data_IF_331803485074
#
_entry.id   IF_331803485074
#
_cell.length_a   1.000
_cell.length_b   1.000
_cell.length_c   1.000
_cell.angle_alpha   90.00
_cell.angle_beta   90.00
_cell.angle_gamma   90.00
#
_symmetry.space_group_name_H-M   'P 1'
#
loop_
_entity.id
_entity.type
_entity.pdbx_description
1 polymer ?
#
# COMPACT_ATOMS: atom_id res chain seq x y z
N UNK A 1 55.55 -39.73 -63.98
CA UNK A 1 53.89 -40.04 -63.59
C UNK A 1 53.30 -39.25 -61.92
N UNK A 2 53.10 -37.79 -62.55
CA UNK A 2 52.86 -36.99 -62.24
C UNK A 2 51.12 -37.35 -61.19
N UNK A 3 51.25 -37.28 -60.06
CA UNK A 3 50.12 -37.80 -58.66
C UNK A 3 49.56 -36.51 -59.22
N UNK A 4 47.71 -36.53 -59.03
CA UNK A 4 47.19 -35.73 -59.28
C UNK A 4 46.87 -34.83 -57.18
N UNK A 5 46.56 -33.22 -57.33
CA UNK A 5 46.69 -32.56 -56.32
C UNK A 5 45.18 -33.51 -55.23
N UNK A 6 45.66 -34.14 -54.58
CA UNK A 6 44.48 -34.29 -53.62
C UNK A 6 43.71 -32.71 -52.59
N UNK A 7 42.43 -32.87 -53.14
CA UNK A 7 41.52 -31.77 -53.01
C UNK A 7 40.85 -32.16 -51.61
N UNK A 8 41.46 -31.12 -50.66
CA UNK A 8 40.96 -31.44 -49.21
C UNK A 8 39.63 -30.73 -49.28
N UNK A 9 38.12 -31.57 -48.80
CA UNK A 9 37.52 -30.74 -48.37
C UNK A 9 37.41 -29.68 -47.84
N UNK A 10 36.50 -28.69 -48.13
CA UNK A 10 36.61 -27.58 -47.48
C UNK A 10 35.22 -27.61 -45.82
N UNK A 11 36.86 -27.12 -44.62
CA UNK A 11 35.98 -27.46 -43.43
C UNK A 11 34.74 -26.62 -43.31
N UNK A 12 33.55 -27.69 -42.82
CA UNK A 12 32.20 -26.74 -42.77
C UNK A 12 32.44 -25.52 -41.31
N UNK A 13 31.98 -24.33 -41.99
CA UNK A 13 32.29 -23.42 -40.71
C UNK A 13 30.84 -23.18 -39.89
N UNK A 14 31.26 -23.65 -38.65
CA UNK A 14 30.54 -23.45 -37.53
C UNK A 14 30.18 -21.81 -37.29
N UNK A 15 30.85 -20.88 -37.98
CA UNK A 15 30.98 -19.61 -38.06
C UNK A 15 29.42 -19.12 -37.72
N UNK A 16 28.55 -19.56 -38.58
CA UNK A 16 26.64 -19.22 -38.48
C UNK A 16 25.97 -19.68 -36.73
N UNK A 17 26.73 -21.14 -36.51
CA UNK A 17 25.90 -21.21 -35.24
C UNK A 17 26.81 -20.41 -34.09
N UNK A 18 28.09 -20.14 -34.48
CA UNK A 18 28.57 -19.26 -33.01
C UNK A 18 28.10 -17.95 -33.08
N UNK A 19 28.39 -17.20 -34.37
CA UNK A 19 26.99 -15.94 -34.21
C UNK A 19 25.98 -15.81 -33.66
N UNK A 20 24.97 -17.17 -34.11
CA UNK A 20 23.98 -16.93 -33.79
C UNK A 20 24.12 -17.08 -32.31
N UNK A 21 24.93 -18.24 -31.42
CA UNK A 21 24.58 -18.12 -30.16
C UNK A 21 24.83 -16.65 -29.63
N UNK A 22 26.27 -16.06 -29.40
CA UNK A 22 26.61 -14.93 -29.29
C UNK A 22 25.40 -13.75 -29.82
N UNK A 23 24.74 -13.67 -30.95
CA UNK A 23 23.46 -12.81 -31.11
C UNK A 23 22.65 -13.25 -29.84
N UNK A 24 22.16 -14.68 -29.93
CA UNK A 24 21.06 -15.17 -28.83
C UNK A 24 21.18 -14.67 -27.56
N UNK A 25 22.76 -15.36 -27.27
CA UNK A 25 23.10 -14.70 -25.55
C UNK A 25 22.89 -12.95 -25.50
N UNK A 26 23.40 -12.20 -26.45
CA UNK A 26 23.21 -10.89 -25.93
C UNK A 26 21.93 -10.45 -26.20
N UNK A 27 20.79 -10.95 -26.49
CA UNK A 27 19.16 -11.08 -27.01
C UNK A 27 19.08 -11.06 -25.87
N UNK A 28 19.06 -12.23 -25.42
CA UNK A 28 18.69 -12.62 -24.09
C UNK A 28 19.21 -12.02 -23.07
N UNK A 29 20.11 -11.74 -22.64
CA UNK A 29 20.71 -10.70 -21.58
C UNK A 29 20.13 -9.50 -21.52
N UNK A 30 19.77 -8.96 -22.81
CA UNK A 30 20.09 -7.41 -22.75
C UNK A 30 18.13 -7.52 -22.93
N UNK A 31 17.32 -8.48 -23.81
CA UNK A 31 15.67 -8.34 -23.80
C UNK A 31 15.33 -8.89 -22.70
N UNK A 32 15.72 -9.89 -22.25
CA UNK A 32 15.21 -10.58 -21.06
C UNK A 32 15.54 -10.21 -20.12
N UNK A 33 16.85 -9.83 -19.90
CA UNK A 33 16.65 -8.49 -18.50
C UNK A 33 16.08 -8.16 -18.49
N UNK A 34 15.63 -7.27 -19.42
CA UNK A 34 15.05 -5.72 -19.37
C UNK A 34 13.47 -6.21 -19.34
N UNK A 35 13.01 -7.54 -20.07
CA UNK A 35 11.54 -8.15 -20.08
C UNK A 35 11.15 -8.71 -18.22
N UNK A 36 12.02 -9.42 -17.83
CA UNK A 36 11.81 -9.97 -16.11
C UNK A 36 11.94 -8.37 -15.22
N UNK A 37 12.91 -7.13 -15.68
CA UNK A 37 12.88 -6.09 -15.06
C UNK A 37 11.72 -5.28 -15.16
N UNK A 38 10.73 -5.10 -15.94
CA UNK A 38 9.78 -4.68 -16.49
C UNK A 38 8.68 -5.09 -16.65
N UNK A 39 8.11 -6.79 -16.84
CA UNK A 39 7.70 -7.66 -16.25
C UNK A 39 7.39 -8.14 -14.76
N UNK A 40 8.23 -8.27 -14.19
CA UNK A 40 8.58 -8.57 -12.48
C UNK A 40 8.16 -7.35 -11.40
N UNK A 41 8.59 -6.37 -12.37
CA UNK A 41 8.72 -5.25 -11.19
C UNK A 41 7.08 -5.31 -11.37
N UNK A 42 6.67 -4.85 -12.83
CA UNK A 42 5.06 -4.41 -13.21
C UNK A 42 4.07 -5.16 -11.80
N UNK A 43 4.40 -6.76 -11.97
CA UNK A 43 4.08 -7.60 -11.12
C UNK A 43 4.37 -7.26 -9.53
N UNK A 44 5.33 -7.13 -8.98
CA UNK A 44 5.59 -6.32 -7.34
C UNK A 44 4.98 -5.23 -7.39
N UNK A 45 4.70 -4.40 -8.26
CA UNK A 45 4.39 -3.21 -7.79
C UNK A 45 2.12 -3.03 -8.08
N UNK A 46 2.24 -4.14 -8.79
CA UNK A 46 0.70 -4.35 -8.68
C UNK A 46 0.45 -5.06 -7.82
N UNK A 47 1.03 -6.05 -6.86
CA UNK A 47 1.04 -6.33 -5.53
C UNK A 47 0.89 -5.32 -4.14
N UNK A 48 2.12 -4.05 -4.21
CA UNK A 48 1.95 -3.64 -3.22
C UNK A 48 1.14 -1.90 -3.36
N UNK A 49 0.98 -1.88 -4.67
CA UNK A 49 0.41 -0.34 -4.72
C UNK A 49 -1.05 -0.05 -3.78
N UNK A 50 -2.06 -1.14 -3.88
CA UNK A 50 -3.06 -1.16 -3.27
C UNK A 50 -3.04 -1.05 -1.88
N UNK A 51 -1.78 -1.36 -1.08
CA UNK A 51 -1.09 -0.92 0.12
C UNK A 51 -0.69 0.01 0.33
N UNK A 52 -0.02 0.86 -0.88
CA UNK A 52 0.54 2.11 -0.73
C UNK A 52 -0.64 2.69 -0.58
N UNK A 53 -2.09 2.76 -1.71
CA UNK A 53 -2.88 3.84 -1.79
C UNK A 53 -3.14 3.95 0.01
N UNK A 54 -4.03 2.66 0.44
CA UNK A 54 -4.42 2.36 1.51
C UNK A 54 -3.64 3.21 2.88
N UNK A 55 -2.16 2.84 2.37
CA UNK A 55 -0.99 4.02 3.92
C UNK A 55 -1.33 5.13 3.72
N UNK A 56 -1.30 5.59 2.53
CA UNK A 56 -1.38 7.16 2.04
C UNK A 56 -2.28 7.47 2.34
N UNK A 57 -3.37 7.04 2.10
CA UNK A 57 -4.96 7.19 2.64
C UNK A 57 -5.21 7.74 4.13
N UNK A 58 -4.40 6.48 4.86
CA UNK A 58 -4.56 6.87 6.19
C UNK A 58 -3.56 8.40 6.62
N UNK A 59 -2.62 8.13 5.93
CA UNK A 59 -1.25 9.47 6.54
C UNK A 59 -2.11 10.61 6.02
N UNK A 60 -3.03 10.85 4.96
CA UNK A 60 -3.99 11.89 4.77
C UNK A 60 -5.03 12.44 5.62
N UNK A 61 -5.43 11.42 6.53
CA UNK A 61 -6.61 11.42 7.29
C UNK A 61 -5.92 11.90 8.56
N UNK A 62 -4.41 11.28 8.83
CA UNK A 62 -4.05 11.63 10.33
C UNK A 62 -3.67 13.44 10.13
N UNK A 63 -3.03 13.68 8.94
CA UNK A 63 -2.55 15.40 8.91
C UNK A 63 -4.03 15.81 8.67
N UNK A 64 -5.57 15.60 8.51
CA UNK A 64 -6.26 16.43 8.41
C UNK A 64 -6.87 16.46 9.90
N UNK A 65 -6.57 15.10 10.07
CA UNK A 65 -6.96 15.54 12.03
C UNK A 65 -6.14 16.75 13.01
N UNK A 66 -4.65 16.28 12.41
CA UNK A 66 -3.77 17.31 12.61
C UNK A 66 -3.97 18.59 12.62
N UNK A 67 -4.31 19.34 11.26
CA UNK A 67 -5.26 20.47 10.80
C UNK A 67 -6.38 20.91 11.51
N UNK A 68 -7.21 20.24 11.64
CA UNK A 68 -8.71 20.04 12.22
C UNK A 68 -8.27 20.59 13.79
N UNK A 69 -7.00 19.58 14.41
CA UNK A 69 -6.90 20.37 16.05
C UNK A 69 -6.52 21.39 16.25
N UNK A 70 -5.36 21.87 15.26
CA UNK A 70 -4.70 23.52 15.38
C UNK A 70 -5.75 24.44 15.32
N UNK A 71 -6.93 24.07 14.61
CA UNK A 71 -8.39 24.60 14.20
C UNK A 71 -9.57 24.85 15.26
N UNK A 72 -9.68 23.99 15.96
CA UNK A 72 -10.80 23.53 16.95
C UNK A 72 -10.63 23.07 18.51
N UNK A 73 -9.86 24.01 18.77
CA UNK A 73 -9.13 23.72 20.26
C UNK A 73 -8.54 22.75 20.92
N UNK A 74 -7.59 22.17 19.84
CA UNK A 74 -7.06 21.01 20.14
C UNK A 74 -8.14 19.88 20.06
N UNK A 75 -9.19 19.87 19.68
CA UNK A 75 -10.41 18.62 19.82
C UNK A 75 -10.73 17.86 18.73
N UNK A 76 -10.94 16.32 18.83
CA UNK A 76 -11.46 15.89 17.46
C UNK A 76 -12.51 15.81 17.14
N UNK A 77 -12.99 15.65 15.54
CA UNK A 77 -14.61 15.95 15.09
C UNK A 77 -15.36 15.51 15.43
N UNK A 78 -16.36 15.48 15.50
CA UNK A 78 -17.89 14.59 15.96
C UNK A 78 -17.69 14.04 14.71
N UNK A 79 -18.17 12.52 15.99
CA UNK A 79 -18.36 11.23 15.19
C UNK A 79 -19.51 11.26 14.39
N UNK A 80 -20.43 11.54 14.49
CA UNK A 80 -21.66 12.12 13.29
C UNK A 80 -21.20 12.45 11.99
N UNK A 81 -20.25 12.93 12.06
CA UNK A 81 -19.69 14.05 11.02
C UNK A 81 -18.03 13.71 10.45
N UNK A 82 -17.84 12.67 11.12
CA UNK A 82 -16.19 13.00 11.49
C UNK A 82 -15.48 13.23 9.80
N UNK A 83 -16.07 12.30 8.36
CA UNK A 83 -15.18 13.06 7.42
C UNK A 83 -15.73 14.00 6.74
N UNK A 84 -16.83 14.40 7.16
CA UNK A 84 -17.57 16.03 6.43
C UNK A 84 -16.76 17.09 7.34
N UNK A 85 -16.16 17.19 8.33
CA UNK A 85 -15.60 17.81 9.28
C UNK A 85 -13.86 17.82 9.14
N UNK A 86 -13.31 16.56 8.49
CA UNK A 86 -12.29 16.73 7.91
C UNK A 86 -12.14 16.77 6.56
N UNK A 87 -13.17 16.60 5.34
CA UNK A 87 -12.85 16.75 4.05
C UNK A 87 -12.10 17.64 3.31
N UNK A 88 -12.35 18.93 4.11
CA UNK A 88 -11.66 20.40 3.26
C UNK A 88 -10.27 20.31 4.08
N UNK A 89 -9.64 19.25 4.52
CA UNK A 89 -7.86 19.23 5.13
C UNK A 89 -7.86 18.20 4.18
N UNK A 90 -8.38 17.21 4.00
CA UNK A 90 -7.99 16.17 2.88
C UNK A 90 -8.30 16.98 1.63
N UNK A 91 -8.84 17.23 1.07
CA UNK A 91 -8.96 18.40 0.11
C UNK A 91 -7.64 19.10 -0.10
N UNK A 92 -7.64 19.88 0.73
CA UNK A 92 -5.85 20.39 0.64
C UNK A 92 -4.64 19.54 0.50
N UNK A 93 -4.91 18.97 0.99
CA UNK A 93 -3.80 17.79 0.87
C UNK A 93 -3.57 16.80 -0.33
N UNK A 94 -4.79 16.97 -0.96
CA UNK A 94 -5.03 15.68 -2.27
C UNK A 94 -4.68 17.15 -3.47
N UNK A 95 -5.14 18.04 -3.56
CA UNK A 95 -5.24 19.14 -4.22
C UNK A 95 -4.12 20.10 -5.14
N UNK A 96 -2.80 19.84 -3.93
CA UNK A 96 -1.64 20.31 -4.27
C UNK A 96 -0.39 20.05 -5.46
N UNK A 97 0.35 20.26 -5.40
CA UNK A 97 1.31 20.31 -6.33
C UNK A 97 2.17 18.76 -6.27
N UNK A 98 1.94 18.07 -5.55
CA UNK A 98 2.18 16.67 -4.76
C UNK A 98 1.26 15.93 -5.54
N UNK A 99 0.35 16.20 -6.44
CA UNK A 99 -0.25 14.91 -7.73
C UNK A 99 0.47 15.01 -9.10
N UNK A 100 1.75 15.79 -9.16
CA UNK A 100 1.74 16.18 -10.70
C UNK A 100 2.93 14.55 -10.30
N UNK A 101 2.51 13.28 -10.87
CA UNK A 101 3.61 12.42 -11.01
C UNK A 101 3.50 11.25 -9.29
N UNK A 102 1.95 11.03 -8.66
CA UNK A 102 1.81 9.84 -7.75
C UNK A 102 1.15 8.91 -8.47
N UNK A 103 1.40 7.78 -8.86
CA UNK A 103 1.15 7.01 -8.98
C UNK A 103 -0.63 5.81 -8.62
N UNK A 104 -0.34 6.53 -7.30
CA UNK A 104 -1.28 6.09 -6.21
C UNK A 104 -2.67 6.30 -6.61
N UNK A 105 -4.15 5.96 -6.84
CA UNK A 105 -5.27 6.32 -6.21
C UNK A 105 -5.12 7.20 -5.08
N UNK A 106 -5.49 8.28 -4.87
CA UNK A 106 -5.82 9.16 -3.83
C UNK A 106 -7.50 9.24 -3.60
N UNK A 107 -7.79 8.96 -2.58
CA UNK A 107 -9.37 9.05 -1.92
C UNK A 107 -9.76 10.16 -2.28
N UNK A 108 -11.20 10.41 -2.38
CA UNK A 108 -11.96 11.22 -3.08
C UNK A 108 -12.31 12.04 -1.36
N UNK A 109 -12.46 13.33 -1.19
CA UNK A 109 -12.89 13.83 -0.07
C UNK A 109 -14.05 13.75 0.56
N UNK A 110 -14.72 13.37 -0.61
CA UNK A 110 -16.08 13.57 -0.67
C UNK A 110 -17.07 12.30 -0.91
N UNK A 111 -16.07 11.10 -1.12
CA UNK A 111 -16.19 9.97 -0.99
C UNK A 111 -16.31 8.88 -0.07
N UNK A 112 -16.57 7.51 0.01
CA UNK A 112 -16.14 6.75 1.15
C UNK A 112 -15.28 6.68 1.65
N UNK A 113 -14.90 6.71 2.15
CA UNK A 113 -12.79 6.57 2.86
C UNK A 113 -12.69 5.53 3.15
N UNK A 114 -11.65 4.67 3.30
CA UNK A 114 -11.47 3.36 3.00
C UNK A 114 -10.39 2.93 1.99
N UNK A 115 -10.37 1.45 2.06
CA UNK A 115 -9.00 0.45 1.53
C UNK A 115 -9.81 -0.28 0.40
N UNK A 116 -8.49 -0.36 -0.41
CA UNK A 116 -9.04 -1.31 -1.48
C UNK A 116 -8.37 -2.06 -1.05
N UNK A 117 -8.28 -3.66 -1.28
CA UNK A 117 -6.70 -4.43 -1.38
C UNK A 117 -7.38 -5.89 -2.25
N UNK A 118 -7.43 -5.97 -3.61
CA UNK A 118 -7.74 -6.93 -4.36
C UNK A 118 -8.47 -6.54 -4.48
N UNK A 119 -9.90 -7.58 -4.60
CA UNK A 119 -11.50 -7.75 -4.47
C UNK A 119 -12.35 -7.07 -3.30
N UNK A 120 -11.58 -6.86 -2.49
CA UNK A 120 -12.10 -7.17 -0.52
C UNK A 120 -12.24 -5.14 -0.65
N UNK A 121 -13.04 -4.57 -0.03
CA UNK A 121 -13.36 -3.31 0.43
C UNK A 121 -13.41 -2.71 1.88
N UNK A 122 -12.94 -1.90 2.42
CA UNK A 122 -12.79 -2.21 3.92
C UNK A 122 -13.51 -0.16 4.02
N UNK A 123 -13.52 0.11 5.35
CA UNK A 123 -13.69 0.99 5.38
C UNK A 123 -13.18 1.80 6.47
N UNK A 124 -12.85 3.32 6.54
CA UNK A 124 -12.84 4.18 7.77
C UNK A 124 -13.26 4.30 8.54
N UNK A 125 -13.92 3.97 9.84
CA UNK A 125 -14.48 4.31 11.04
C UNK A 125 -13.51 4.91 11.73
N UNK A 126 -14.46 6.14 12.34
CA UNK A 126 -14.31 7.01 13.90
C UNK A 126 -14.39 5.77 14.78
N UNK A 127 -13.75 6.03 16.13
CA UNK A 127 -14.03 5.54 17.28
C UNK A 127 -14.67 6.32 18.36
N UNK A 128 -16.10 6.49 18.30
CA UNK A 128 -17.13 6.90 18.71
C UNK A 128 -16.75 6.86 20.27
N UNK A 129 -15.86 5.92 21.06
CA UNK A 129 -15.03 6.96 22.14
C UNK A 129 -14.57 7.96 22.52
N UNK A 130 -14.37 8.41 21.07
CA UNK A 130 -12.66 9.76 20.85
C UNK A 130 -13.90 11.16 20.45
N UNK A 131 -15.55 10.61 20.25
CA UNK A 131 -16.04 11.86 19.84
C UNK A 131 -16.15 13.40 20.43
N UNK A 132 -15.54 14.55 20.20
CA UNK A 132 -15.23 15.37 20.79
C UNK A 132 -14.29 15.81 21.53
N UNK A 133 -13.46 14.59 22.18
CA UNK A 133 -12.17 14.89 22.82
C UNK A 133 -11.47 15.28 22.45
N UNK A 134 -10.53 15.70 23.60
CA UNK A 134 -9.01 15.97 23.10
C UNK A 134 -8.25 15.16 22.12
N UNK A 135 -7.27 15.96 21.63
CA UNK A 135 -6.30 14.87 20.84
C UNK A 135 -5.52 14.35 21.83
N UNK A 136 -5.27 15.60 22.90
CA UNK A 136 -4.38 15.30 24.14
C UNK A 136 -4.96 13.88 24.91
N UNK A 137 -5.98 14.07 25.48
CA UNK A 137 -6.57 12.80 26.06
C UNK A 137 -5.85 11.07 24.91
N UNK A 138 -6.18 11.54 23.96
CA UNK A 138 -5.89 10.23 22.76
C UNK A 138 -4.32 10.09 22.55
N UNK A 139 -3.62 10.89 22.80
CA UNK A 139 -1.97 10.87 22.68
C UNK A 139 -1.42 10.02 23.68
N UNK A 140 -2.07 10.83 25.10
CA UNK A 140 -1.72 10.46 26.61
C UNK A 140 -2.00 8.45 26.98
N UNK A 141 -3.12 8.43 25.82
CA UNK A 141 -3.25 6.85 26.50
C UNK A 141 -3.13 6.17 24.99
N UNK A 142 -2.85 7.03 24.18
CA UNK A 142 -2.28 6.05 22.83
C UNK A 142 -3.76 5.38 22.01
N UNK A 143 -5.14 6.29 22.57
CA UNK A 143 -6.26 5.64 22.10
C UNK A 143 -6.38 5.40 20.66
N UNK A 144 -6.38 4.48 20.22
CA UNK A 144 -7.56 4.48 18.82
C UNK A 144 -8.75 5.33 18.43
N UNK A 145 -8.14 6.43 17.37
CA UNK A 145 -8.91 7.66 16.84
C UNK A 145 -9.83 7.24 15.83
N UNK A 146 -8.87 6.85 14.56
CA UNK A 146 -9.88 6.09 13.59
C UNK A 146 -8.68 4.52 13.41
N UNK A 147 -10.01 3.42 12.89
CA UNK A 147 -9.46 2.44 12.13
C UNK A 147 -10.33 1.44 11.61
N UNK A 148 -9.46 0.63 10.64
CA UNK A 148 -9.99 0.28 9.34
C UNK A 148 -11.65 -0.72 10.11
N UNK A 149 -12.26 -1.23 9.10
CA UNK A 149 -13.31 -1.89 9.52
C UNK A 149 -13.87 -2.66 7.89
N UNK A 150 -14.24 -3.77 8.38
CA UNK A 150 -14.93 -4.58 7.11
C UNK A 150 -15.96 -4.13 6.43
N UNK A 151 -17.43 -2.89 7.39
CA UNK A 151 -18.01 -2.15 7.17
C UNK A 151 -17.58 -1.10 6.77
N UNK A 152 -17.91 -0.39 5.37
CA UNK A 152 -18.22 0.46 4.49
C UNK A 152 -19.35 2.04 4.37
N UNK A 153 -18.90 3.16 4.19
CA UNK A 153 -19.63 4.31 4.29
C UNK A 153 -19.01 5.26 5.20
N UNK A 154 -19.90 6.39 4.43
CA UNK A 154 -19.48 7.88 4.64
C UNK A 154 -19.63 8.21 5.99
N UNK A 155 -18.91 8.82 7.11
CA UNK A 155 -19.01 8.85 8.44
C UNK A 155 -19.28 7.90 9.56
N UNK A 156 -18.55 6.81 9.05
CA UNK A 156 -18.62 5.39 9.52
C UNK A 156 -18.33 5.97 10.85
N UNK A 157 -18.92 5.54 12.30
CA UNK A 157 -19.08 5.64 13.35
C UNK A 157 -18.94 4.74 14.34
N UNK A 158 -17.93 3.55 14.91
CA UNK A 158 -18.25 2.66 15.54
C UNK A 158 -17.31 2.78 16.55
N UNK A 159 -17.41 2.17 17.63
CA UNK A 159 -17.13 1.87 18.95
C UNK A 159 -15.87 0.51 18.51
N UNK A 160 -14.03 1.45 18.51
CA UNK A 160 -13.54 0.32 18.42
C UNK A 160 -13.34 -0.71 19.47
N UNK A 161 -12.74 -1.89 18.97
CA UNK A 161 -12.79 -3.60 19.11
C UNK A 161 -11.66 -3.54 18.06
N UNK A 162 -10.70 -4.64 18.84
CA UNK A 162 -9.70 -5.72 18.03
C UNK A 162 -10.02 -6.33 17.31
N UNK A 163 -9.88 -6.35 16.16
CA UNK A 163 -10.17 -7.33 14.86
C UNK A 163 -9.10 -8.00 15.01
N UNK A 164 -9.38 -9.33 14.60
CA UNK A 164 -8.43 -10.68 14.13
C UNK A 164 -7.74 -10.30 13.09
N UNK A 165 -6.33 -10.38 12.94
CA UNK A 165 -5.35 -10.18 12.24
C UNK A 165 -5.76 -11.09 10.75
N UNK A 166 -6.08 -12.81 10.99
CA UNK A 166 -6.63 -13.42 10.14
C UNK A 166 -7.88 -13.22 8.99
N UNK A 167 -8.55 -12.35 10.02
CA UNK A 167 -10.05 -11.55 9.21
C UNK A 167 -9.62 -10.40 8.29
N UNK A 168 -8.25 -9.81 8.31
CA UNK A 168 -7.82 -8.47 7.97
C UNK A 168 -7.36 -8.41 5.88
N UNK A 169 -7.69 -7.88 5.33
CA UNK A 169 -7.37 -8.09 4.08
C UNK A 169 -6.40 -8.68 3.82
N UNK A 170 -5.91 -9.46 2.90
CA UNK A 170 -4.59 -9.90 2.36
C UNK A 170 -4.08 -8.92 1.40
N UNK A 171 -2.33 -9.37 1.44
CA UNK A 171 -1.32 -8.71 0.60
C UNK A 171 -0.64 -9.76 0.19
N UNK A 172 -0.31 -10.10 -1.27
CA UNK A 172 0.84 -11.11 -1.42
C UNK A 172 0.27 -12.53 -0.95
N UNK A 173 -1.20 -12.52 -0.84
CA UNK A 173 -2.07 -13.86 0.11
C UNK A 173 -1.83 -13.96 1.31
N UNK A 174 -1.25 -13.24 2.20
CA UNK A 174 -1.38 -13.31 3.64
C UNK A 174 -1.83 -11.97 4.67
N UNK A 175 -2.45 -11.82 5.61
CA UNK A 175 -3.23 -11.10 6.35
C UNK A 175 -2.45 -9.99 6.63
N UNK A 176 -2.98 -8.72 6.02
CA UNK A 176 -1.78 -7.25 6.59
C UNK A 176 -1.66 -6.55 8.14
N UNK A 177 -3.08 -7.23 8.12
CA UNK A 177 -3.59 -7.06 9.68
C UNK A 177 -4.42 -5.24 9.48
N UNK A 178 -5.26 -4.64 10.57
CA UNK A 178 -5.67 -4.04 10.60
C UNK A 178 -5.12 -2.61 10.58
N UNK A 179 -5.56 -1.68 10.14
CA UNK A 179 -4.63 -0.17 9.76
C UNK A 179 -5.68 0.87 11.27
N UNK A 180 -4.55 0.91 11.72
CA UNK A 180 -5.76 2.15 13.11
C UNK A 180 -4.59 3.68 12.92
N UNK A 181 -5.44 4.69 13.43
CA UNK A 181 -4.34 5.76 13.78
C UNK A 181 -4.60 6.13 15.31
N UNK A 182 -3.71 5.91 15.91
CA UNK A 182 -3.03 6.11 17.13
C UNK A 182 -2.65 7.60 17.57
N UNK A 183 -3.48 7.86 18.72
CA UNK A 183 -3.33 9.24 18.95
C UNK A 183 -1.32 10.08 19.12
N UNK A 184 -0.89 9.08 19.76
CA UNK A 184 0.93 8.92 20.61
C UNK A 184 1.65 8.13 19.45
N UNK A 185 1.10 7.62 18.10
CA UNK A 185 1.93 7.12 17.27
C UNK A 185 1.91 6.92 15.65
N UNK A 186 0.63 7.95 15.14
CA UNK A 186 0.43 7.83 13.85
C UNK A 186 -0.45 6.41 13.52
N UNK A 187 -0.15 6.63 12.21
CA UNK A 187 -0.97 5.31 11.08
C UNK A 187 0.08 4.16 11.81
N UNK A 188 -0.74 3.29 12.20
CA UNK A 188 0.13 2.35 12.82
C UNK A 188 -0.79 1.12 11.94
N UNK A 189 -0.21 -0.47 11.82
CA UNK A 189 -1.07 -1.74 11.60
C UNK A 189 -0.81 -2.58 12.73
N UNK A 190 -2.38 -2.92 13.11
CA UNK A 190 -2.04 -3.75 14.20
C UNK A 190 -1.88 -5.39 14.08
N UNK A 191 -0.82 -5.52 14.70
CA UNK A 191 -0.40 -6.74 14.50
C UNK A 191 -0.48 -7.38 15.98
N UNK A 192 -1.27 -7.78 16.37
CA UNK A 192 -1.27 -8.00 17.92
C UNK A 192 -2.25 -9.28 17.99
N UNK A 193 -2.53 -10.00 16.89
CA UNK A 193 -2.68 -10.95 16.91
C UNK A 193 -1.78 -12.49 15.68
N UNK A 194 -0.51 -12.46 16.40
CA UNK A 194 0.27 -13.73 16.55
C UNK A 194 0.14 -13.95 18.05
N UNK A 195 -0.07 -15.10 17.67
CA UNK A 195 -0.35 -15.47 19.50
C UNK A 195 0.80 -15.74 20.47
N UNK A 196 0.46 -14.91 21.34
CA UNK A 196 1.61 -15.08 22.50
C UNK A 196 2.18 -16.69 22.59
N UNK A 197 2.23 -17.49 22.16
CA UNK A 197 2.84 -18.76 21.87
C UNK A 197 4.47 -18.87 21.51
N UNK A 198 5.02 -17.72 22.35
CA UNK A 198 6.30 -17.39 22.37
C UNK A 198 6.63 -18.48 24.11
N UNK A 199 6.06 -19.00 24.37
CA UNK A 199 6.88 -20.03 25.43
C UNK A 199 8.11 -20.55 25.13
N UNK A 200 8.98 -19.44 25.68
CA UNK A 200 10.75 -19.92 25.24
C UNK A 200 10.86 -20.86 26.84
N UNK A 201 10.18 -22.18 26.84
CA UNK A 201 11.23 -22.96 27.67
C UNK A 201 12.97 -23.53 27.32
#
# INVERSE_FOLDING_TARGET
>A
METPPTYAPPKKSNTGLIIGLVLGGIAICCIGGVALMFFGGLAIFKGVAPMAECAMNYTFVEQALSAYEREHDGKLPSAAKWQDELAPYVAKETTGEKQDGNPFKIMDAKGDWGCTAGDTKTGMAFNTEMDGKKMEDARSKNTVIIFESPKTGRNLALKYEMLDRASSPKLMGNPRGWITIQGGSGVVMDNKRMGSKFDMN
#
